data_IF_357954373744
#
_entry.id   IF_357954373744
#
_cell.length_a   1.000
_cell.length_b   1.000
_cell.length_c   1.000
_cell.angle_alpha   90.00
_cell.angle_beta   90.00
_cell.angle_gamma   90.00
#
_symmetry.space_group_name_H-M   'P 1'
#
loop_
_entity.id
_entity.type
_entity.pdbx_description
1 polymer ?
#
# COMPACT_ATOMS: atom_id res chain seq x y z
N UNK A 1 -18.04 -18.67 -35.26
CA UNK A 1 -18.28 -17.16 -33.89
C UNK A 1 -16.81 -17.69 -33.72
N UNK A 2 -16.54 -18.96 -33.72
CA UNK A 2 -14.95 -19.41 -33.26
C UNK A 2 -14.01 -19.20 -33.76
N UNK A 3 -14.01 -19.14 -35.39
CA UNK A 3 -12.85 -19.05 -36.24
C UNK A 3 -12.60 -17.21 -36.12
N UNK A 4 -13.46 -15.92 -35.71
CA UNK A 4 -12.61 -14.83 -35.41
C UNK A 4 -12.22 -14.86 -34.22
N UNK A 5 -12.03 -15.83 -33.61
CA UNK A 5 -11.24 -15.74 -32.26
C UNK A 5 -10.18 -16.38 -31.96
N UNK A 6 -9.75 -16.90 -33.04
CA UNK A 6 -8.18 -17.99 -33.41
C UNK A 6 -7.48 -16.59 -33.62
N UNK A 7 -6.43 -17.22 -33.23
CA UNK A 7 -4.98 -16.53 -32.96
C UNK A 7 -5.27 -14.68 -32.39
N UNK A 8 -6.17 -14.74 -31.82
CA UNK A 8 -6.44 -13.67 -30.84
C UNK A 8 -4.69 -12.63 -30.56
N UNK A 9 -4.37 -11.78 -30.12
CA UNK A 9 -3.51 -11.48 -29.14
C UNK A 9 -3.99 -11.39 -28.08
N UNK A 10 -4.23 -12.21 -26.91
CA UNK A 10 -5.54 -11.49 -25.53
C UNK A 10 -4.62 -10.08 -25.02
N UNK A 11 -3.49 -9.90 -24.90
CA UNK A 11 -3.20 -8.62 -24.83
C UNK A 11 -1.77 -8.32 -25.24
N UNK A 12 -2.43 -7.66 -26.14
CA UNK A 12 -0.97 -6.59 -26.91
C UNK A 12 -0.28 -6.13 -26.34
N UNK A 13 -0.55 -5.10 -25.18
CA UNK A 13 0.17 -4.25 -24.73
C UNK A 13 1.15 -5.09 -23.32
N UNK A 14 0.96 -6.50 -23.21
CA UNK A 14 1.75 -7.16 -22.29
C UNK A 14 3.66 -6.88 -23.02
N UNK A 15 3.50 -6.44 -24.61
CA UNK A 15 4.86 -6.55 -25.17
C UNK A 15 4.57 -4.65 -25.97
N UNK A 16 4.85 -4.07 -24.48
CA UNK A 16 5.21 -2.75 -24.98
C UNK A 16 5.71 -2.09 -25.82
N UNK A 17 7.07 -3.14 -26.21
CA UNK A 17 7.72 -2.58 -27.47
C UNK A 17 6.78 -2.42 -28.75
N UNK A 18 6.52 -3.63 -28.88
CA UNK A 18 5.42 -4.00 -30.38
C UNK A 18 4.34 -3.10 -30.25
N UNK A 19 3.27 -2.95 -29.11
CA UNK A 19 2.43 -2.26 -28.62
C UNK A 19 2.29 -0.31 -28.99
N UNK A 20 3.44 0.01 -28.17
CA UNK A 20 3.35 1.31 -27.13
C UNK A 20 4.60 1.87 -27.60
N UNK A 21 5.74 1.35 -27.91
CA UNK A 21 6.73 2.28 -28.13
C UNK A 21 6.90 3.32 -29.15
N UNK A 22 6.61 2.94 -30.13
CA UNK A 22 6.78 3.63 -31.62
C UNK A 22 5.67 5.12 -31.33
N UNK A 23 5.01 5.30 -30.08
CA UNK A 23 4.45 6.59 -30.24
C UNK A 23 4.99 6.94 -28.77
N UNK A 24 5.16 5.95 -27.81
CA UNK A 24 5.17 6.21 -26.48
C UNK A 24 6.89 5.82 -25.91
N UNK A 25 7.88 5.36 -26.58
CA UNK A 25 8.93 4.78 -26.46
C UNK A 25 9.64 5.52 -25.02
N UNK A 26 9.65 6.66 -24.87
CA UNK A 26 10.38 7.39 -23.72
C UNK A 26 9.08 6.59 -22.56
N UNK A 27 8.14 6.56 -22.19
CA UNK A 27 7.18 6.37 -21.16
C UNK A 27 7.20 4.78 -20.74
N UNK A 28 7.11 4.05 -22.19
CA UNK A 28 7.54 2.68 -22.34
C UNK A 28 8.65 2.04 -21.56
N UNK A 29 10.06 2.80 -21.85
CA UNK A 29 10.97 3.13 -21.14
C UNK A 29 11.42 2.72 -19.51
N UNK A 30 10.82 3.69 -19.58
CA UNK A 30 10.70 4.10 -17.97
C UNK A 30 9.39 3.27 -17.05
N UNK A 31 8.10 3.02 -17.52
CA UNK A 31 7.43 2.04 -16.95
C UNK A 31 7.81 0.66 -16.95
N UNK A 32 8.91 -0.36 -17.91
CA UNK A 32 9.36 -1.31 -17.29
C UNK A 32 10.25 -1.46 -16.23
N UNK A 33 10.89 -0.36 -15.67
CA UNK A 33 11.47 0.00 -14.62
C UNK A 33 10.63 -0.08 -13.46
N UNK A 34 9.23 0.67 -13.42
CA UNK A 34 8.96 1.36 -12.44
C UNK A 34 7.60 -0.15 -11.45
N UNK A 35 7.83 0.38 -10.26
CA UNK A 35 7.23 -0.72 -9.56
C UNK A 35 5.68 -1.40 -9.72
N UNK A 36 4.87 -1.01 -10.79
CA UNK A 36 3.89 -1.55 -10.97
C UNK A 36 3.97 -2.57 -12.32
N UNK A 37 5.27 -2.29 -12.86
CA UNK A 37 5.79 -3.50 -13.31
C UNK A 37 6.25 -4.37 -13.19
N UNK A 38 7.76 -4.32 -12.39
CA UNK A 38 8.56 -4.95 -11.74
C UNK A 38 8.12 -5.62 -10.46
N UNK A 39 6.96 -4.94 -9.92
CA UNK A 39 6.77 -5.36 -8.29
C UNK A 39 8.00 -5.63 -7.22
N UNK A 40 9.12 -4.33 -7.54
CA UNK A 40 10.20 -4.99 -7.08
C UNK A 40 9.96 -4.69 -5.49
N UNK A 41 9.08 -4.12 -4.93
CA UNK A 41 8.44 -3.81 -3.64
C UNK A 41 8.17 -4.63 -2.96
N UNK A 42 7.44 -6.11 -3.54
CA UNK A 42 7.02 -7.03 -2.60
C UNK A 42 8.34 -8.24 -2.79
N UNK A 43 9.27 -8.12 -4.00
CA UNK A 43 10.53 -9.32 -3.83
C UNK A 43 11.06 -8.99 -2.96
N UNK A 44 11.22 -7.31 -2.83
CA UNK A 44 12.23 -7.00 -1.67
C UNK A 44 11.95 -7.36 -0.29
N UNK A 45 10.81 -7.40 -0.30
CA UNK A 45 10.04 -7.77 1.15
C UNK A 45 10.18 -9.18 1.81
N UNK A 46 10.29 -9.94 1.12
CA UNK A 46 10.14 -11.29 1.25
C UNK A 46 11.77 -11.57 0.83
N UNK A 47 12.46 -11.01 0.04
CA UNK A 47 13.68 -11.20 0.16
C UNK A 47 14.32 -11.09 1.62
N UNK A 48 14.35 -9.97 2.04
CA UNK A 48 14.87 -9.41 3.37
C UNK A 48 14.57 -10.69 4.26
N UNK A 49 12.85 -10.92 4.31
CA UNK A 49 12.49 -12.04 5.72
C UNK A 49 12.98 -13.25 5.47
N UNK A 50 13.57 -13.66 3.65
CA UNK A 50 14.02 -14.95 3.81
C UNK A 50 15.67 -14.67 4.47
N UNK A 51 15.96 -13.65 4.32
CA UNK A 51 17.53 -13.87 4.58
C UNK A 51 18.75 -14.37 3.48
N UNK A 52 18.06 -14.63 1.94
CA UNK A 52 18.56 -14.79 1.15
C UNK A 52 18.84 -13.74 0.29
N UNK A 53 20.29 -14.03 -0.40
CA UNK A 53 20.44 -12.95 -1.26
C UNK A 53 19.55 -12.67 -2.42
N UNK A 54 18.72 -13.88 -3.09
CA UNK A 54 17.74 -13.87 -4.04
C UNK A 54 16.96 -14.62 -3.81
N UNK A 55 15.32 -14.56 -4.06
CA UNK A 55 14.73 -15.50 -3.72
C UNK A 55 14.80 -16.98 -4.50
N UNK A 56 14.58 -18.06 -3.52
CA UNK A 56 14.59 -19.30 -4.04
C UNK A 56 13.59 -19.87 -5.36
N UNK A 57 13.71 -20.64 -6.12
CA UNK A 57 12.80 -21.37 -7.37
C UNK A 57 11.39 -21.29 -6.77
N UNK A 58 11.34 -22.10 -5.19
CA UNK A 58 10.07 -22.13 -4.69
C UNK A 58 9.52 -20.77 -4.34
N UNK A 59 10.06 -19.82 -3.69
CA UNK A 59 9.36 -18.18 -3.77
C UNK A 59 9.02 -17.47 -4.82
N UNK A 60 9.84 -17.88 -5.96
CA UNK A 60 9.48 -17.50 -6.92
C UNK A 60 8.11 -17.79 -7.92
N UNK A 61 8.24 -19.17 -7.52
CA UNK A 61 6.85 -20.03 -7.97
C UNK A 61 5.68 -19.56 -7.25
N UNK A 62 5.79 -19.33 -5.89
CA UNK A 62 4.51 -18.72 -4.85
C UNK A 62 4.74 -17.06 -5.36
N UNK A 63 5.22 -16.31 -5.29
CA UNK A 63 5.17 -14.83 -6.16
C UNK A 63 4.42 -15.04 -7.48
N UNK A 64 4.72 -15.71 -8.54
CA UNK A 64 4.12 -15.69 -9.38
C UNK A 64 2.56 -16.08 -9.67
N UNK A 65 2.60 -17.41 -8.46
CA UNK A 65 1.44 -17.71 -8.70
C UNK A 65 0.25 -16.95 -7.70
N UNK A 66 0.68 -16.50 -6.87
CA UNK A 66 -0.21 -15.48 -5.66
C UNK A 66 0.26 -13.95 -5.45
N UNK A 67 1.23 -13.24 -6.02
CA UNK A 67 1.32 -11.87 -5.99
C UNK A 67 1.44 -11.18 -7.37
N UNK A 68 1.87 -11.85 -8.45
CA UNK A 68 2.30 -11.61 -9.95
C UNK A 68 0.57 -11.32 -10.75
N UNK A 69 -0.11 -11.65 -10.09
CA UNK A 69 -1.43 -11.26 -10.68
C UNK A 69 -1.76 -9.59 -10.83
N UNK A 70 -1.15 -9.05 -9.85
CA UNK A 70 -1.71 -7.39 -9.89
C UNK A 70 -0.34 -6.88 -10.72
N UNK A 71 0.43 -7.48 -11.52
CA UNK A 71 1.27 -6.77 -12.43
C UNK A 71 0.36 -6.52 -13.76
N UNK A 72 0.74 -5.38 -14.14
CA UNK A 72 0.03 -4.44 -15.03
C UNK A 72 0.87 -4.22 -16.37
N UNK A 73 0.22 -3.72 -17.07
CA UNK A 73 0.64 -3.30 -18.51
C UNK A 73 -0.28 -1.64 -19.04
N UNK A 74 0.50 -1.58 -19.66
CA UNK A 74 -0.14 -0.03 -20.48
C UNK A 74 -1.46 -0.24 -20.50
N UNK A 75 -2.33 -1.27 -21.16
CA UNK A 75 -3.50 -1.97 -21.58
C UNK A 75 -4.45 -1.97 -20.33
N UNK A 76 -4.12 -2.76 -19.24
CA UNK A 76 -4.65 -2.72 -17.99
C UNK A 76 -4.74 -1.71 -17.10
N UNK A 77 -4.01 -0.18 -17.65
CA UNK A 77 -4.64 0.84 -17.17
C UNK A 77 -5.55 1.16 -18.10
N UNK A 78 -5.17 1.80 -19.39
CA UNK A 78 -5.52 2.40 -20.50
C UNK A 78 -6.57 1.94 -21.12
N UNK A 79 -7.00 0.76 -20.99
CA UNK A 79 -7.90 -0.22 -22.37
C UNK A 79 -8.79 -1.36 -21.52
N UNK A 80 -8.45 -1.92 -21.08
CA UNK A 80 -9.06 -2.87 -20.60
C UNK A 80 -8.93 -2.93 -18.84
N UNK A 81 -9.51 -3.51 -18.28
CA UNK A 81 -9.53 -3.77 -16.62
C UNK A 81 -8.20 -5.09 -16.62
N UNK A 82 -7.70 -5.13 -14.70
CA UNK A 82 -6.76 -5.64 -14.62
C UNK A 82 -7.31 -6.96 -14.82
N UNK A 83 -6.26 -8.22 -15.04
CA UNK A 83 -6.65 -9.54 -15.35
C UNK A 83 -6.94 -9.96 -13.59
N UNK A 84 -6.14 -9.50 -12.61
CA UNK A 84 -6.70 -10.00 -11.06
C UNK A 84 -7.88 -10.10 -11.00
N UNK A 85 -9.02 -8.69 -11.95
CA UNK A 85 -10.69 -8.96 -11.60
C UNK A 85 -10.99 -9.39 -13.00
N UNK A 86 -10.70 -10.41 -13.69
CA UNK A 86 -11.63 -11.03 -14.78
C UNK A 86 -11.23 -10.44 -16.13
N UNK A 87 -10.49 -9.18 -16.25
CA UNK A 87 -10.31 -8.31 -17.40
C UNK A 87 -11.51 -8.20 -17.70
N UNK A 88 -11.66 -8.07 -19.20
CA UNK A 88 -12.63 -7.27 -19.51
C UNK A 88 -12.60 -5.54 -20.57
N UNK A 89 -12.69 -5.10 -21.39
CA UNK A 89 -12.89 -3.52 -21.88
C UNK A 89 -13.36 -2.73 -20.90
N UNK A 90 -12.67 -2.00 -20.28
CA UNK A 90 -12.98 -0.40 -19.95
C UNK A 90 -14.56 0.19 -20.58
N UNK A 91 -14.45 0.03 -22.34
CA UNK A 91 -15.72 0.87 -23.07
C UNK A 91 -15.08 0.57 -24.23
N UNK A 92 -14.87 -0.85 -25.12
CA UNK A 92 -14.42 -1.52 -26.00
C UNK A 92 -13.35 -1.14 -26.48
N UNK A 93 -12.80 -1.11 -27.69
CA UNK A 93 -11.10 -1.15 -27.85
C UNK A 93 -11.07 0.76 -27.48
N UNK A 94 -11.78 1.56 -26.59
CA UNK A 94 -11.12 3.16 -26.51
C UNK A 94 -10.15 3.05 -25.64
N UNK A 95 -9.00 4.03 -25.61
CA UNK A 95 -7.92 4.34 -25.15
C UNK A 95 -8.44 5.10 -23.99
N UNK A 96 -8.45 5.23 -22.91
CA UNK A 96 -8.74 6.30 -22.10
C UNK A 96 -7.05 7.31 -21.70
N UNK A 97 -6.89 8.13 -21.84
CA UNK A 97 -6.18 8.82 -21.63
C UNK A 97 -5.62 8.96 -19.72
N UNK A 98 -6.66 8.76 -19.51
CA UNK A 98 -7.11 8.50 -17.34
C UNK A 98 -7.44 7.16 -17.31
N UNK A 99 -6.99 6.34 -16.04
CA UNK A 99 -7.40 5.21 -16.26
C UNK A 99 -8.59 5.44 -15.54
N UNK A 100 -10.03 4.79 -15.44
CA UNK A 100 -10.83 4.52 -14.46
C UNK A 100 -10.55 4.42 -13.40
N UNK A 101 -11.07 5.45 -11.70
CA UNK A 101 -10.27 4.79 -10.91
C UNK A 101 -11.12 3.52 -10.26
N UNK A 102 -12.58 3.47 -10.69
CA UNK A 102 -12.86 2.00 -9.87
C UNK A 102 -12.18 0.80 -10.70
N UNK A 103 -12.14 0.52 -12.41
CA UNK A 103 -11.87 -0.38 -12.96
C UNK A 103 -10.77 -0.50 -13.18
N UNK A 104 -9.89 0.14 -12.71
CA UNK A 104 -8.21 0.14 -13.02
C UNK A 104 -7.90 0.07 -11.71
N UNK A 105 -7.95 1.41 -10.88
CA UNK A 105 -6.84 1.68 -9.75
C UNK A 105 -7.33 1.08 -8.56
N UNK A 106 -8.79 0.60 -8.69
CA UNK A 106 -9.42 0.29 -6.99
C UNK A 106 -9.61 -1.62 -7.37
N UNK A 107 -9.86 -1.73 -8.86
CA UNK A 107 -9.40 -3.22 -9.37
C UNK A 107 -8.38 -3.94 -8.54
N UNK A 108 -7.04 -3.24 -8.14
CA UNK A 108 -5.91 -3.95 -7.71
C UNK A 108 -5.58 -3.38 -5.94
N UNK A 109 -6.34 -2.15 -5.99
CA UNK A 109 -6.17 -1.68 -4.31
C UNK A 109 -7.55 -1.27 -3.80
N UNK A 110 -8.51 -2.41 -4.26
CA UNK A 110 -9.74 -2.01 -3.80
C UNK A 110 -9.78 -1.93 -1.80
N UNK A 111 -9.21 -3.62 -1.99
CA UNK A 111 -9.86 -4.08 -0.32
C UNK A 111 -9.82 -3.17 0.69
N UNK A 112 -8.16 -2.41 0.28
CA UNK A 112 -7.85 -1.58 1.49
C UNK A 112 -7.96 -0.13 0.93
N UNK A 113 -7.51 0.32 0.33
CA UNK A 113 -7.32 1.96 -0.31
C UNK A 113 -8.29 2.01 -1.05
N UNK A 114 -8.88 1.79 -1.71
CA UNK A 114 -10.49 1.74 -2.44
C UNK A 114 -11.68 1.79 -1.41
N UNK A 115 -11.67 0.79 -0.53
CA UNK A 115 -12.53 1.18 0.34
C UNK A 115 -12.36 1.65 1.77
N UNK A 116 -11.04 2.46 1.81
CA UNK A 116 -10.62 3.43 2.72
C UNK A 116 -11.43 4.69 1.74
N UNK A 117 -11.02 4.91 0.76
CA UNK A 117 -10.95 6.37 0.21
C UNK A 117 -12.74 6.63 -0.37
N UNK A 118 -13.35 5.46 -0.45
CA UNK A 118 -14.72 5.54 -1.01
C UNK A 118 -15.88 5.47 0.48
N UNK A 119 -15.25 5.14 1.72
CA UNK A 119 -16.19 4.57 3.18
C UNK A 119 -17.40 3.79 2.64
N UNK A 120 -16.38 2.31 2.37
CA UNK A 120 -17.09 1.11 1.79
C UNK A 120 -17.00 0.20 3.16
N UNK A 121 -15.79 0.75 4.21
CA UNK A 121 -15.82 -0.15 5.33
C UNK A 121 -17.16 0.61 6.48
N UNK A 122 -17.55 -0.32 6.92
CA UNK A 122 -18.70 -0.30 8.30
C UNK A 122 -18.15 1.00 9.35
N UNK A 123 -19.17 1.78 9.67
CA UNK A 123 -18.81 2.77 10.51
C UNK A 123 -18.00 3.99 9.73
N UNK A 124 -17.24 3.94 8.89
CA UNK A 124 -16.21 4.60 8.31
C UNK A 124 -16.83 5.64 7.18
N UNK A 125 -16.45 6.97 7.32
CA UNK A 125 -17.01 7.92 5.68
C UNK A 125 -15.88 8.04 5.22
N UNK A 126 -15.98 7.94 3.91
CA UNK A 126 -15.15 8.22 2.73
C UNK A 126 -14.43 9.33 3.09
N UNK A 127 -13.31 9.83 2.20
CA UNK A 127 -12.24 10.17 2.29
C UNK A 127 -12.81 11.92 1.85
N UNK A 128 -12.30 12.74 2.68
CA UNK A 128 -12.96 14.97 2.27
C UNK A 128 -12.70 14.82 0.92
N UNK A 129 -11.41 14.46 0.08
CA UNK A 129 -11.44 14.87 -0.81
C UNK A 129 -11.66 13.84 -1.92
N UNK A 130 -12.57 12.64 -1.86
CA UNK A 130 -13.35 11.92 -2.39
C UNK A 130 -14.78 12.57 -2.73
N UNK A 131 -14.82 12.59 -1.63
CA UNK A 131 -16.37 13.70 -1.43
C UNK A 131 -16.55 14.87 -2.05
N UNK A 132 -15.18 15.10 -2.73
CA UNK A 132 -15.00 16.81 -3.61
C UNK A 132 -15.34 16.41 -4.57
N UNK A 133 -15.12 14.94 -4.98
CA UNK A 133 -15.30 14.58 -6.28
C UNK A 133 -13.68 13.86 -6.77
N UNK A 134 -12.49 13.97 -6.27
CA UNK A 134 -11.12 13.50 -6.56
C UNK A 134 -11.52 12.33 -6.98
N UNK A 135 -10.40 11.71 -7.54
CA UNK A 135 -10.25 9.99 -7.89
C UNK A 135 -8.27 10.09 -7.92
N UNK A 136 -8.08 8.99 -7.67
CA UNK A 136 -6.59 9.00 -7.87
C UNK A 136 -5.90 9.60 -8.30
N UNK A 137 -6.12 10.00 -9.32
CA UNK A 137 -4.97 10.77 -10.52
C UNK A 137 -5.45 12.38 -10.25
N UNK A 138 -6.00 13.12 -9.28
CA UNK A 138 -5.92 14.13 -8.43
C UNK A 138 -4.59 14.54 -7.79
N UNK A 139 -4.15 12.84 -6.97
CA UNK A 139 -3.24 13.57 -6.26
C UNK A 139 -1.69 12.52 -6.77
N UNK A 140 -1.72 11.60 -7.36
CA UNK A 140 -1.22 10.85 -8.16
C UNK A 140 -0.71 11.24 -9.88
N UNK A 141 0.44 11.95 -9.99
CA UNK A 141 0.52 12.54 -11.17
C UNK A 141 0.79 11.42 -12.69
N UNK A 142 1.15 12.07 -13.40
CA UNK A 142 1.43 11.20 -14.38
C UNK A 142 2.84 10.92 -14.53
N UNK A 143 3.27 11.73 -13.99
CA UNK A 143 5.25 11.04 -13.71
C UNK A 143 5.11 10.20 -12.97
N UNK A 144 4.88 10.50 -11.32
CA UNK A 144 4.95 9.58 -10.43
C UNK A 144 4.66 8.03 -10.66
N UNK A 145 3.02 8.21 -11.66
CA UNK A 145 2.73 6.97 -11.71
C UNK A 145 3.97 5.81 -13.13
N UNK A 146 4.18 6.61 -13.90
CA UNK A 146 5.21 6.06 -14.89
C UNK A 146 6.54 5.66 -14.64
N UNK A 147 7.13 7.00 -14.01
CA UNK A 147 8.86 7.16 -13.95
C UNK A 147 8.83 6.09 -13.19
N UNK A 148 9.77 5.29 -13.34
CA UNK A 148 10.63 4.43 -12.19
C UNK A 148 12.05 5.15 -11.31
N UNK A 149 12.09 5.45 -9.93
CA UNK A 149 13.05 5.54 -9.43
C UNK A 149 14.13 4.65 -9.47
N UNK A 150 14.87 4.39 -10.06
CA UNK A 150 16.26 3.44 -10.04
C UNK A 150 16.65 2.74 -8.78
N UNK A 151 16.57 1.74 -8.26
CA UNK A 151 17.04 0.57 -6.81
C UNK A 151 15.23 1.05 -6.14
N UNK A 152 14.74 1.99 -6.56
CA UNK A 152 13.39 1.82 -5.72
C UNK A 152 12.90 0.22 -5.08
N UNK A 153 13.32 0.10 -3.73
CA UNK A 153 12.03 -1.42 -3.37
C UNK A 153 10.97 -0.69 -2.69
N UNK A 154 10.78 0.67 -2.25
CA UNK A 154 9.36 0.84 -1.77
C UNK A 154 9.26 1.95 -2.52
N UNK A 155 7.84 1.87 -2.46
CA UNK A 155 6.82 3.02 -3.09
C UNK A 155 7.32 4.40 -2.40
N UNK A 156 7.69 4.06 -1.33
CA UNK A 156 8.40 5.19 -0.46
C UNK A 156 9.17 5.90 -0.92
N UNK A 157 10.09 5.15 -1.92
CA UNK A 157 11.56 5.74 -2.76
C UNK A 157 10.81 6.45 -3.65
N UNK A 158 9.66 6.77 -3.69
CA UNK A 158 9.52 7.79 -4.94
C UNK A 158 9.28 9.15 -4.53
N UNK A 159 9.94 9.85 -5.22
CA UNK A 159 10.46 11.41 -4.88
C UNK A 159 9.21 12.11 -5.25
N UNK A 160 8.50 11.92 -6.39
CA UNK A 160 7.28 12.21 -7.30
C UNK A 160 5.91 12.06 -5.73
N UNK A 161 5.79 11.26 -4.80
CA UNK A 161 4.72 10.75 -4.35
C UNK A 161 4.39 11.77 -3.56
N UNK A 162 2.99 11.81 -3.74
CA UNK A 162 1.96 13.43 -2.99
C UNK A 162 2.60 13.02 -2.09
N UNK A 163 2.40 14.60 -1.59
CA UNK A 163 2.60 15.60 0.34
C UNK A 163 1.35 16.11 -0.40
N UNK A 164 1.01 16.68 1.39
CA UNK A 164 -0.30 17.00 1.65
C UNK A 164 -0.22 18.41 1.52
N UNK A 165 0.92 18.73 1.73
CA UNK A 165 1.83 20.27 1.42
C UNK A 165 1.44 20.99 0.29
N UNK A 166 1.46 19.66 -0.89
CA UNK A 166 1.94 20.10 -2.41
C UNK A 166 -0.03 20.56 -2.59
N UNK A 167 -0.52 20.79 -1.82
CA UNK A 167 -1.91 21.06 -1.63
C UNK A 167 -2.47 22.71 -0.36
N UNK A 168 -1.62 22.11 0.36
CA UNK A 168 -1.74 22.69 2.04
C UNK A 168 -1.17 23.40 2.42
N UNK A 169 -1.36 24.65 2.11
CA UNK A 169 -0.80 25.82 3.70
C UNK A 169 -1.50 25.17 4.99
N UNK A 170 -0.19 24.74 5.09
CA UNK A 170 -0.71 24.46 6.98
C UNK A 170 -1.07 25.81 7.54
N UNK A 171 -2.14 25.71 8.09
CA UNK A 171 -2.82 26.48 8.97
C UNK A 171 -2.37 26.92 10.48
N UNK A 172 -1.89 27.85 10.80
CA UNK A 172 -1.91 28.95 12.05
C UNK A 172 -2.63 27.96 13.19
N UNK A 173 -2.39 26.65 13.87
CA UNK A 173 -3.19 26.32 14.87
C UNK A 173 -2.12 26.08 16.03
N UNK A 174 -2.82 26.07 17.31
CA UNK A 174 -2.07 25.39 18.48
C UNK A 174 -1.45 24.32 18.49
N UNK A 175 -2.49 23.05 17.71
CA UNK A 175 -1.65 21.25 17.16
C UNK A 175 -0.88 21.92 16.13
N UNK A 176 -1.07 22.14 14.86
CA UNK A 176 0.21 22.83 14.21
C UNK A 176 1.59 23.05 14.55
N UNK A 177 1.12 24.15 15.48
CA UNK A 177 2.28 24.99 15.98
C UNK A 177 3.17 24.35 16.63
N UNK A 178 2.83 23.13 17.37
CA UNK A 178 3.06 21.82 18.41
C UNK A 178 3.72 20.93 17.21
N UNK A 179 2.72 20.58 16.93
CA UNK A 179 3.18 19.02 16.04
C UNK A 179 3.34 18.98 14.43
N UNK A 180 3.27 19.87 13.50
CA UNK A 180 4.11 19.78 12.45
C UNK A 180 5.13 18.91 11.83
N UNK A 181 5.77 19.19 12.64
CA UNK A 181 7.43 18.69 12.66
C UNK A 181 7.68 17.34 13.06
N UNK A 182 6.68 17.12 14.23
CA UNK A 182 7.32 15.42 14.92
C UNK A 182 5.75 14.52 13.92
N UNK A 183 4.84 15.10 13.86
CA UNK A 183 3.51 13.85 13.38
C UNK A 183 3.79 14.13 12.26
N UNK A 184 3.64 12.86 11.66
CA UNK A 184 3.03 12.88 9.95
C UNK A 184 1.11 13.66 10.29
N UNK A 185 1.16 14.30 8.69
CA UNK A 185 -0.47 14.71 8.40
C UNK A 185 -1.82 13.95 9.32
N UNK A 186 -1.43 12.47 8.63
CA UNK A 186 -2.16 11.29 9.12
C UNK A 186 -2.45 11.15 10.29
N UNK A 187 -1.87 11.42 11.08
CA UNK A 187 -1.86 10.98 12.69
C UNK A 187 -3.19 11.96 12.86
N UNK A 188 -2.77 13.09 12.32
CA UNK A 188 -4.40 13.91 12.76
C UNK A 188 -5.48 13.69 12.15
N UNK A 189 -5.37 13.27 10.94
CA UNK A 189 -6.25 13.54 10.17
C UNK A 189 -6.87 12.26 9.21
N UNK A 190 -6.28 10.99 9.87
CA UNK A 190 -6.91 9.60 9.33
C UNK A 190 -7.98 9.05 10.14
N UNK A 191 -8.62 8.38 9.75
CA UNK A 191 -9.67 7.57 10.71
C UNK A 191 -9.17 6.26 11.19
N UNK A 192 -9.71 5.74 11.46
CA UNK A 192 -9.81 3.83 11.73
C UNK A 192 -9.67 3.43 9.98
N UNK A 193 -8.66 2.44 9.62
CA UNK A 193 -8.58 1.70 8.59
C UNK A 193 -8.28 0.27 9.05
N UNK A 194 -8.39 -0.41 7.86
CA UNK A 194 -8.02 -2.10 7.81
C UNK A 194 -6.70 -2.78 8.29
N UNK A 195 -6.40 -2.61 9.55
CA UNK A 195 -5.46 -3.62 9.77
C UNK A 195 -5.70 -5.08 8.96
N UNK A 196 -4.53 -5.72 9.03
CA UNK A 196 -4.57 -7.28 8.17
C UNK A 196 -3.71 -7.95 9.37
N UNK A 197 -4.04 -9.32 9.67
CA UNK A 197 -2.92 -10.05 10.66
C UNK A 197 -2.87 -11.47 9.54
N UNK A 198 -2.84 -12.58 9.87
CA UNK A 198 -2.87 -13.84 9.89
C UNK A 198 -4.10 -14.18 8.24
N UNK A 199 -3.92 -13.43 7.30
CA UNK A 199 -5.00 -13.82 6.59
C UNK A 199 -4.17 -14.42 4.98
N UNK A 200 -3.00 -14.45 4.69
CA UNK A 200 -2.46 -14.88 3.52
C UNK A 200 -1.45 -15.59 3.79
N UNK A 201 -2.08 -16.77 4.72
CA UNK A 201 -1.05 -18.05 5.00
C UNK A 201 -1.38 -19.18 3.85
N UNK A 202 -0.82 -19.60 3.57
CA UNK A 202 -0.60 -21.02 2.88
C UNK A 202 -1.11 -20.86 1.08
N UNK A 203 -1.68 -22.19 0.75
CA UNK A 203 -1.79 -22.14 -0.96
C UNK A 203 -2.95 -22.29 -1.09
N UNK A 204 -4.10 -22.38 -0.22
CA UNK A 204 -5.89 -22.13 -0.61
C UNK A 204 -6.40 -20.97 -0.42
N UNK A 205 -7.60 -20.62 -0.98
CA UNK A 205 -8.44 -19.39 -1.04
C UNK A 205 -8.85 -19.30 0.50
N UNK A 206 -8.94 -20.41 1.32
CA UNK A 206 -9.37 -20.34 2.57
C UNK A 206 -8.20 -20.12 3.55
N UNK A 207 -6.93 -19.71 3.32
CA UNK A 207 -5.77 -19.29 3.79
C UNK A 207 -5.91 -17.64 4.67
N UNK A 208 -7.09 -17.54 5.01
CA UNK A 208 -7.74 -16.69 5.59
C UNK A 208 -8.14 -16.74 7.27
N UNK A 209 -6.45 -17.10 8.05
CA UNK A 209 -6.62 -17.84 9.46
C UNK A 209 -7.10 -16.50 10.58
N UNK A 210 -7.13 -15.49 10.22
CA UNK A 210 -7.64 -14.02 11.26
C UNK A 210 -8.40 -13.27 9.73
N UNK A 211 -9.56 -12.35 10.32
CA UNK A 211 -10.24 -11.31 10.22
C UNK A 211 -9.22 -10.19 9.75
N UNK A 212 -9.56 -9.61 8.99
CA UNK A 212 -8.95 -8.22 8.90
C UNK A 212 -10.06 -7.21 9.97
N UNK A 213 -9.36 -6.06 10.85
CA UNK A 213 -10.39 -5.61 11.46
C UNK A 213 -9.36 -3.92 11.32
N UNK A 214 -10.33 -3.34 11.57
CA UNK A 214 -10.48 -1.75 11.31
C UNK A 214 -10.14 -1.18 13.19
N UNK A 215 -8.73 -0.46 12.89
CA UNK A 215 -8.72 0.32 14.02
C UNK A 215 -7.63 1.24 13.41
N UNK A 216 -6.90 1.83 14.61
CA UNK A 216 -6.06 3.00 14.52
C UNK A 216 -4.54 2.67 15.64
N UNK A 217 -3.42 2.95 15.24
CA UNK A 217 -2.30 3.26 15.82
C UNK A 217 -0.88 3.98 15.33
N UNK A 218 -0.69 4.81 16.17
CA UNK A 218 0.29 5.72 15.54
C UNK A 218 1.33 4.86 16.49
N UNK A 219 2.78 5.31 16.09
CA UNK A 219 4.20 4.54 16.13
C UNK A 219 5.27 5.52 16.11
N UNK A 220 6.50 4.75 16.54
CA UNK A 220 7.77 5.47 16.25
C UNK A 220 8.03 5.61 14.47
N UNK A 221 8.33 6.16 13.63
CA UNK A 221 8.67 6.29 12.19
C UNK A 221 9.77 5.14 11.71
N UNK A 222 9.45 4.31 11.43
CA UNK A 222 10.69 3.38 10.74
C UNK A 222 11.39 3.83 9.44
N UNK A 223 10.88 4.63 9.04
CA UNK A 223 11.06 5.40 7.75
C UNK A 223 11.83 6.67 7.53
N UNK A 224 12.16 7.11 8.39
CA UNK A 224 12.68 8.59 9.28
C UNK A 224 14.13 8.98 8.16
N UNK A 225 13.66 9.88 7.21
CA UNK A 225 14.64 10.74 6.18
C UNK A 225 14.25 12.03 5.70
N UNK A 226 14.91 12.85 5.32
CA UNK A 226 14.54 13.85 5.24
C UNK A 226 12.97 14.40 4.49
N UNK A 227 12.65 13.18 3.56
CA UNK A 227 11.40 13.55 3.34
C UNK A 227 10.25 13.00 3.87
N UNK A 228 10.55 12.58 5.34
CA UNK A 228 9.85 11.80 6.57
C UNK A 228 10.62 11.96 7.91
N UNK A 229 10.64 13.42 8.04
CA UNK A 229 11.20 13.84 9.40
C UNK A 229 10.53 12.98 10.28
N UNK A 230 9.19 13.19 10.29
CA UNK A 230 8.49 12.98 11.79
C UNK A 230 8.99 11.88 12.65
N UNK A 231 8.77 12.21 14.24
CA UNK A 231 9.26 10.80 15.23
C UNK A 231 8.18 10.20 14.82
N UNK A 232 6.88 10.68 14.77
CA UNK A 232 5.53 9.77 15.03
C UNK A 232 4.61 9.60 13.96
N UNK A 233 4.37 7.97 13.74
CA UNK A 233 3.47 7.86 11.99
C UNK A 233 2.54 7.00 12.10
N UNK A 234 1.32 7.22 11.45
CA UNK A 234 0.55 5.95 11.01
C UNK A 234 1.08 4.56 10.57
N UNK A 235 0.90 3.86 11.89
CA UNK A 235 1.09 2.24 11.53
C UNK A 235 -0.16 1.45 11.03
N UNK A 236 0.04 -0.10 9.91
CA UNK A 236 -0.61 -0.46 10.05
C UNK A 236 -0.10 -2.29 9.93
N UNK A 237 -0.75 -2.62 10.38
CA UNK A 237 -0.43 -4.40 10.63
C UNK A 237 -1.10 -4.69 9.17
N UNK A 238 0.29 -5.27 8.57
CA UNK A 238 0.71 -5.84 7.36
C UNK A 238 -0.44 -7.69 7.23
N UNK A 239 -0.74 -8.10 6.23
CA UNK A 239 -1.03 -9.63 6.84
C UNK A 239 -0.01 -10.83 5.81
N UNK A 240 1.24 -10.78 7.56
CA UNK A 240 2.30 -11.83 6.94
C UNK A 240 2.53 -12.49 8.32
N UNK A 241 2.82 -14.11 8.30
CA UNK A 241 3.30 -14.54 9.41
C UNK A 241 4.21 -15.20 9.31
N UNK A 242 4.76 -15.69 10.20
CA UNK A 242 6.72 -16.72 10.15
C UNK A 242 6.41 -17.85 9.20
N UNK A 243 4.98 -18.28 9.04
CA UNK A 243 4.69 -19.58 8.68
C UNK A 243 4.18 -19.08 7.04
N UNK A 244 4.05 -17.79 6.82
CA UNK A 244 3.18 -17.53 5.35
C UNK A 244 3.66 -18.33 4.10
N UNK A 245 4.65 -19.02 3.91
CA UNK A 245 4.94 -19.55 3.29
C UNK A 245 5.25 -21.08 2.99
N UNK A 246 5.66 -21.57 4.40
CA UNK A 246 5.80 -23.04 4.31
C UNK A 246 5.30 -24.15 3.68
N UNK A 247 4.31 -23.74 2.92
CA UNK A 247 3.99 -24.51 1.94
C UNK A 247 3.98 -24.98 0.88
N UNK A 248 4.89 -24.00 0.21
CA UNK A 248 5.60 -24.01 -0.41
C UNK A 248 7.54 -24.33 -0.72
N UNK A 249 8.07 -23.49 0.84
CA UNK A 249 9.39 -23.28 1.36
C UNK A 249 9.09 -23.47 2.73
N UNK A 250 9.21 -24.42 3.18
CA UNK A 250 9.58 -24.47 4.90
C UNK A 250 10.65 -23.97 5.44
N UNK A 251 9.93 -22.94 6.71
CA UNK A 251 10.77 -22.01 7.07
C UNK A 251 11.36 -21.22 5.98
N UNK A 252 10.53 -20.72 5.26
CA UNK A 252 10.92 -19.35 4.71
C UNK A 252 11.49 -18.42 4.90
N UNK A 253 10.84 -17.78 6.10
CA UNK A 253 11.30 -16.89 6.55
C UNK A 253 12.07 -16.45 7.88
N UNK A 254 13.02 -17.25 7.39
CA UNK A 254 13.65 -17.22 8.78
C UNK A 254 14.22 -15.98 9.43
N UNK A 255 14.76 -15.02 8.59
CA UNK A 255 15.02 -13.73 9.00
C UNK A 255 13.99 -12.42 9.44
N UNK A 256 12.28 -13.05 9.96
CA UNK A 256 11.29 -12.60 9.81
C UNK A 256 11.00 -11.39 10.66
N UNK A 257 11.89 -11.26 11.55
CA UNK A 257 12.57 -9.97 12.52
C UNK A 257 12.50 -8.44 11.59
N UNK A 258 13.70 -9.00 10.48
CA UNK A 258 14.13 -7.89 9.71
C UNK A 258 13.35 -6.65 9.10
N UNK A 259 11.89 -6.95 8.83
CA UNK A 259 10.91 -5.64 8.72
C UNK A 259 9.90 -5.45 10.05
N UNK A 260 9.48 -4.57 10.19
CA UNK A 260 8.09 -4.61 10.97
C UNK A 260 6.79 -5.13 10.25
N UNK A 261 5.55 -5.71 10.87
CA UNK A 261 4.92 -6.27 10.55
C UNK A 261 3.73 -4.78 10.97
N UNK A 262 3.97 -4.20 11.73
CA UNK A 262 3.42 -2.90 11.65
C UNK A 262 4.07 -1.73 10.74
N UNK A 263 3.54 -1.61 9.70
CA UNK A 263 4.59 -1.15 8.95
C UNK A 263 4.09 0.92 8.70
N UNK A 264 4.65 1.49 8.57
CA UNK A 264 4.63 3.20 7.94
C UNK A 264 3.40 2.91 6.91
N UNK A 265 2.28 3.56 7.28
CA UNK A 265 1.25 3.42 6.57
C UNK A 265 0.60 4.69 6.30
N UNK A 266 0.47 5.30 4.85
CA UNK A 266 -0.38 6.52 4.37
C UNK A 266 -2.05 6.15 4.11
N UNK A 267 -2.97 6.05 4.93
CA UNK A 267 -4.28 5.88 4.84
C UNK A 267 -5.02 6.53 3.83
N UNK A 268 -5.91 6.08 2.91
CA UNK A 268 -6.40 7.37 2.31
C UNK A 268 -8.01 7.13 2.60
N UNK A 269 -8.09 8.13 3.78
CA UNK A 269 -9.14 8.20 4.58
C UNK A 269 -9.33 9.38 5.42
N UNK A 270 -8.90 10.63 4.36
CA UNK A 270 -8.17 12.10 5.62
C UNK A 270 -9.76 12.37 5.56
N UNK A 271 -9.76 12.70 7.06
CA UNK A 271 -10.91 13.86 7.43
C UNK A 271 -10.40 15.08 8.17
N UNK A 272 -11.25 16.13 8.57
CA UNK A 272 -10.66 17.00 8.79
C UNK A 272 -10.70 17.59 10.57
N UNK A 273 -11.86 16.43 10.65
CA UNK A 273 -11.76 16.01 12.30
C UNK A 273 -11.73 14.81 12.65
N UNK A 274 -10.93 13.94 13.30
CA UNK A 274 -10.83 12.74 13.77
C UNK A 274 -11.12 12.69 15.72
N UNK A 275 -11.12 11.76 16.09
CA UNK A 275 -11.49 11.64 17.50
C UNK A 275 -9.52 11.83 18.41
N UNK A 276 -8.37 11.51 18.36
CA UNK A 276 -7.47 11.59 18.25
C UNK A 276 -6.99 13.21 18.50
N UNK A 277 -7.49 13.67 17.38
CA UNK A 277 -7.83 15.50 17.16
C UNK A 277 -8.68 16.19 17.76
N UNK A 278 -9.69 15.63 18.81
CA UNK A 278 -10.64 16.15 19.23
C UNK A 278 -9.90 17.06 20.57
N UNK A 279 -9.13 16.81 20.89
CA UNK A 279 -8.53 17.24 22.16
C UNK A 279 -6.96 17.34 22.79
N UNK A 280 -6.66 17.57 23.32
CA UNK A 280 -5.04 17.82 23.74
C UNK A 280 -5.22 16.13 24.91
N UNK A 281 -5.66 16.53 26.29
CA UNK A 281 -5.58 15.72 27.76
C UNK A 281 -6.02 14.04 27.06
N UNK A 282 -6.99 13.50 26.56
CA UNK A 282 -7.37 12.47 26.16
C UNK A 282 -7.85 11.64 24.89
N UNK A 283 -8.02 12.55 24.12
CA UNK A 283 -7.78 12.37 22.42
C UNK A 283 -6.63 11.52 22.20
N UNK A 284 -5.36 12.44 22.21
CA UNK A 284 -4.22 11.78 21.94
C UNK A 284 -2.89 11.75 23.01
N UNK A 285 -2.69 13.08 23.98
CA UNK A 285 -2.12 13.04 25.24
C UNK A 285 -2.82 11.81 26.54
N UNK A 286 -1.86 11.25 27.00
CA UNK A 286 -2.63 9.93 27.88
C UNK A 286 -3.58 9.05 27.51
N UNK A 287 -3.60 9.01 26.72
CA UNK A 287 -3.93 8.24 25.41
C UNK A 287 -3.55 6.66 24.77
N UNK A 288 -3.08 5.97 25.84
CA UNK A 288 -2.60 4.42 24.97
C UNK A 288 -3.41 3.89 24.42
N UNK A 289 -4.56 3.92 23.94
CA UNK A 289 -4.79 3.31 22.82
C UNK A 289 -5.07 3.26 21.52
N UNK A 290 -4.55 4.70 21.31
CA UNK A 290 -4.53 5.03 19.63
C UNK A 290 -2.57 5.05 19.83
N UNK A 291 -1.80 4.82 20.56
CA UNK A 291 -0.56 4.42 20.43
C UNK A 291 -0.04 3.05 20.33
N UNK A 292 0.84 2.34 19.30
CA UNK A 292 1.36 1.16 19.33
C UNK A 292 2.19 1.07 20.77
N UNK A 293 1.96 0.16 21.43
CA UNK A 293 2.71 -0.23 22.48
C UNK A 293 3.44 -1.64 23.20
N UNK A 294 4.34 -1.91 23.83
CA UNK A 294 4.51 -3.05 24.07
C UNK A 294 3.27 -4.56 24.92
N UNK A 295 2.05 -3.42 25.17
CA UNK A 295 1.24 -4.67 25.16
C UNK A 295 0.10 -4.86 24.26
N UNK A 296 -0.18 -3.84 23.07
CA UNK A 296 -0.32 -4.45 21.96
C UNK A 296 0.43 -5.75 21.56
N UNK A 297 1.66 -5.76 21.34
CA UNK A 297 2.46 -7.38 21.04
C UNK A 297 2.41 -8.24 21.85
N UNK A 298 1.68 -7.86 22.82
CA UNK A 298 1.75 -9.10 24.09
C UNK A 298 1.13 -10.57 23.50
N UNK A 299 -0.12 -10.27 22.36
CA UNK A 299 -0.47 -11.13 21.72
C UNK A 299 0.01 -12.18 20.55
N UNK A 300 0.87 -11.02 19.97
CA UNK A 300 1.56 -11.94 18.89
C UNK A 300 2.88 -13.18 18.88
N UNK A 301 3.07 -13.49 18.06
CA UNK A 301 3.88 -14.44 17.65
C UNK A 301 5.57 -14.06 18.90
N UNK A 302 6.19 -14.49 19.24
CA UNK A 302 7.82 -13.54 19.80
C UNK A 302 8.69 -13.31 18.17
N UNK A 303 8.43 -13.75 17.28
CA UNK A 303 9.16 -13.04 15.78
C UNK A 303 7.87 -11.72 15.65
N UNK A 304 6.67 -11.64 15.50
CA UNK A 304 6.02 -10.43 15.20
C UNK A 304 6.54 -9.19 16.83
N UNK A 305 6.85 -10.26 17.99
CA UNK A 305 7.08 -9.12 19.13
C UNK A 305 8.48 -8.59 18.36
N UNK A 306 9.07 -9.56 18.47
CA UNK A 306 10.55 -8.34 17.90
C UNK A 306 11.04 -7.79 16.93
N UNK A 307 9.97 -8.44 15.78
CA UNK A 307 9.66 -7.45 14.42
C UNK A 307 9.36 -6.20 14.93
N UNK A 308 8.70 -5.80 15.86
CA UNK A 308 8.17 -4.68 15.97
C UNK A 308 8.54 -3.29 17.17
N UNK A 309 9.48 -4.14 18.02
CA UNK A 309 10.07 -3.42 19.06
C UNK A 309 10.40 -2.05 18.55
N UNK A 310 11.08 -1.78 17.29
CA UNK A 310 11.72 -0.70 16.69
C UNK A 310 10.38 0.66 16.52
N UNK A 311 9.09 -0.03 16.20
CA UNK A 311 8.06 0.82 16.00
C UNK A 311 7.15 1.22 17.23
N UNK A 312 7.26 0.75 18.52
CA UNK A 312 6.29 0.97 19.18
C UNK A 312 6.80 1.92 20.06
N UNK A 313 5.80 2.95 20.84
CA UNK A 313 6.12 4.41 21.54
C UNK A 313 5.79 3.30 23.23
N UNK A 314 7.07 3.61 23.86
CA UNK A 314 7.60 3.33 25.01
C UNK A 314 6.70 4.54 26.37
N UNK A 315 6.84 5.37 25.91
CA UNK A 315 6.10 6.37 27.05
C UNK A 315 5.28 7.38 25.88
N UNK A 316 3.59 6.87 26.59
CA UNK A 316 2.83 7.84 26.36
C UNK A 316 3.14 9.34 26.32
N UNK A 317 2.55 10.54 25.36
CA UNK A 317 2.58 11.51 25.78
C UNK A 317 1.92 11.72 26.53
N UNK A 318 2.05 12.94 27.69
CA UNK A 318 1.26 14.17 28.17
C UNK A 318 0.48 15.30 28.04
#
# INVERSE_FOLDING_TARGET
MEQAHTDLIVAPSSDPVKACDTCHGTLGAQHQESLHATLAGYKETIRVRSGQATLSLELEKMFEAKCAKCHTSCGQCHVTRPVSVSGGFNAGHNFYKRPNMTLNCTACHGSRVGSEFTGQNAGISADVHYNKGFQCVACHSTEELHTAEPGATSRYDNSLAPACEDCHQVSSNAYHAVHKNKLSCQVCHSQEYKNCYNCHVGKVESGITQPSELGFKIGKNPLKSAERPWDYVTLRHIPISPDSYDEWEPNALVNFAALPTWKFTTPHNIKKNTPQAANCTSSCHNNPAVFLTQDDLQNMSAEEQAANQGVIVDKIPD
#
